data_IF_091824960281
#
_entry.id   IF_091824960281
#
_cell.length_a   1.000
_cell.length_b   1.000
_cell.length_c   1.000
_cell.angle_alpha   90.00
_cell.angle_beta   90.00
_cell.angle_gamma   90.00
#
_symmetry.space_group_name_H-M   'P 1'
#
loop_
_entity.id
_entity.type
_entity.pdbx_description
1 polymer ?
#
# COMPACT_ATOMS: atom_id res chain seq x y z
N UNK A 1 17.99 -0.68 -6.25
CA UNK A 1 18.71 0.36 -5.42
C UNK A 1 18.69 0.40 -4.50
N UNK A 2 19.57 1.22 -3.61
CA UNK A 2 20.38 0.80 -2.07
C UNK A 2 19.06 1.32 -1.35
N UNK A 3 18.95 0.36 0.23
CA UNK A 3 17.91 1.05 1.07
C UNK A 3 18.30 2.47 1.42
N UNK A 4 19.53 2.87 1.37
CA UNK A 4 19.28 4.37 1.99
C UNK A 4 18.72 5.43 1.65
N UNK A 5 18.46 5.20 0.25
CA UNK A 5 17.58 6.11 -1.24
C UNK A 5 15.97 6.17 -0.32
N UNK A 6 15.64 4.75 -0.28
CA UNK A 6 14.50 4.58 -0.03
C UNK A 6 13.84 4.80 1.75
N UNK A 7 14.85 5.20 2.90
CA UNK A 7 14.92 5.70 3.64
C UNK A 7 14.87 6.92 3.61
N UNK A 8 15.57 7.62 3.33
CA UNK A 8 16.12 8.94 2.81
C UNK A 8 14.18 9.47 2.03
N UNK A 9 13.97 8.61 1.59
CA UNK A 9 12.20 9.29 0.81
C UNK A 9 11.06 8.70 1.39
N UNK A 10 11.40 8.23 2.56
CA UNK A 10 10.13 7.95 3.61
C UNK A 10 9.36 6.37 3.24
N UNK A 11 9.99 5.57 1.79
CA UNK A 11 9.24 4.92 1.53
C UNK A 11 9.48 3.33 2.15
N UNK A 12 10.61 3.26 2.85
CA UNK A 12 10.70 2.18 3.31
C UNK A 12 9.89 1.90 4.58
N UNK A 13 10.22 2.77 5.50
CA UNK A 13 9.18 2.92 6.36
C UNK A 13 7.64 3.11 6.42
N UNK A 14 7.04 3.56 5.52
CA UNK A 14 5.42 4.57 5.67
C UNK A 14 5.10 3.87 3.88
N UNK A 15 5.67 2.63 3.35
CA UNK A 15 4.88 2.41 2.03
C UNK A 15 4.36 0.95 2.52
N UNK A 16 3.50 0.71 3.67
CA UNK A 16 2.97 -0.56 3.99
C UNK A 16 1.25 -0.55 4.26
N UNK A 17 0.74 -1.64 3.45
CA UNK A 17 -1.06 -1.61 3.45
C UNK A 17 -1.40 -2.46 4.58
N UNK A 18 -2.11 -1.86 5.34
CA UNK A 18 -2.75 -3.02 6.57
C UNK A 18 -3.50 -4.13 5.43
N UNK A 19 -3.43 -5.30 5.62
CA UNK A 19 -4.12 -6.38 5.12
C UNK A 19 -4.65 -7.38 5.86
N UNK A 20 -5.58 -8.17 6.01
CA UNK A 20 -6.62 -9.17 6.48
C UNK A 20 -6.63 -10.19 5.47
N UNK A 21 -6.74 -11.48 5.96
CA UNK A 21 -7.45 -12.52 4.90
C UNK A 21 -8.95 -12.55 5.80
N UNK A 22 -9.72 -13.09 4.77
CA UNK A 22 -10.95 -13.73 5.45
C UNK A 22 -10.73 -15.10 5.64
N UNK A 23 -10.85 -15.82 6.90
CA UNK A 23 -10.57 -17.15 7.30
C UNK A 23 -11.55 -18.30 6.96
N UNK A 24 -12.59 -17.81 6.24
CA UNK A 24 -13.65 -18.73 5.62
C UNK A 24 -13.32 -18.88 3.84
N UNK A 25 -13.21 -17.79 3.43
CA UNK A 25 -12.83 -17.71 1.59
C UNK A 25 -11.42 -17.55 1.66
N UNK A 26 -10.78 -17.20 2.26
CA UNK A 26 -8.88 -17.61 2.48
C UNK A 26 -8.68 -15.88 1.24
N UNK A 27 -9.89 -14.93 0.48
CA UNK A 27 -9.35 -13.93 -0.11
C UNK A 27 -8.84 -12.81 0.84
N UNK A 28 -8.18 -11.89 0.76
CA UNK A 28 -6.78 -11.13 0.87
C UNK A 28 -7.78 -9.76 0.88
N UNK A 29 -7.99 -8.50 2.30
CA UNK A 29 -8.46 -7.40 1.54
C UNK A 29 -7.72 -6.58 2.72
N UNK A 30 -7.55 -5.25 2.13
CA UNK A 30 -7.11 -4.01 2.15
C UNK A 30 -8.18 -3.69 3.48
N UNK A 31 -7.74 -3.52 4.75
CA UNK A 31 -8.60 -3.18 6.14
C UNK A 31 -9.31 -1.99 6.13
N UNK A 32 -8.15 -1.09 5.81
CA UNK A 32 -8.53 0.44 5.81
C UNK A 32 -9.56 0.34 4.51
N UNK A 33 -9.65 -0.35 3.14
CA UNK A 33 -10.46 -0.13 1.71
C UNK A 33 -11.79 -0.78 2.44
N UNK A 34 -11.67 -1.97 2.87
CA UNK A 34 -12.79 -2.35 3.73
C UNK A 34 -13.87 -2.00 4.54
N UNK A 35 -12.94 -0.98 5.16
CA UNK A 35 -14.14 0.45 6.57
C UNK A 35 -14.38 0.99 5.44
N UNK A 36 -13.71 1.75 4.47
CA UNK A 36 -14.15 2.93 3.54
C UNK A 36 -15.62 2.40 3.23
N UNK A 37 -15.40 1.57 2.57
CA UNK A 37 -16.41 1.17 1.96
C UNK A 37 -17.91 0.13 2.54
N UNK A 38 -17.67 0.06 3.77
CA UNK A 38 -18.74 -0.34 4.61
C UNK A 38 -19.13 1.19 4.92
N UNK A 39 -18.12 2.01 5.76
CA UNK A 39 -19.08 3.18 6.10
C UNK A 39 -19.69 4.25 5.04
N UNK A 40 -19.70 4.17 3.82
CA UNK A 40 -19.36 4.79 2.98
C UNK A 40 -21.45 4.07 2.12
N UNK A 41 -21.33 2.63 2.25
CA UNK A 41 -22.41 2.09 2.35
C UNK A 41 -23.37 2.27 3.49
N UNK A 42 -22.91 2.52 4.74
CA UNK A 42 -24.40 3.02 5.51
C UNK A 42 -23.98 4.07 5.93
N UNK A 43 -23.57 5.35 5.59
CA UNK A 43 -23.96 6.58 6.09
C UNK A 43 -23.26 6.54 6.95
N UNK A 44 -21.91 5.73 7.34
CA UNK A 44 -21.25 6.04 8.75
C UNK A 44 -19.82 6.96 8.81
N UNK A 45 -20.16 8.14 9.23
CA UNK A 45 -19.01 9.56 9.17
C UNK A 45 -18.36 8.93 9.74
N UNK A 46 -16.80 8.45 9.51
CA UNK A 46 -15.41 8.06 9.35
C UNK A 46 -14.83 8.95 9.17
N UNK A 47 -14.08 10.05 10.45
CA UNK A 47 -13.63 11.00 10.26
C UNK A 47 -12.34 11.35 9.08
N UNK A 48 -11.68 12.37 8.99
CA UNK A 48 -10.91 12.83 8.00
C UNK A 48 -9.80 11.43 7.26
N UNK A 49 -10.10 10.66 7.32
CA UNK A 49 -9.06 9.57 6.82
C UNK A 49 -8.93 8.58 7.87
N UNK A 50 -8.82 7.30 7.44
CA UNK A 50 -8.68 6.06 8.03
C UNK A 50 -6.92 5.87 8.29
N UNK A 51 -6.43 6.79 7.12
CA UNK A 51 -4.82 6.68 7.26
C UNK A 51 -3.80 7.08 8.40
N UNK A 52 -5.02 7.55 9.44
CA UNK A 52 -4.06 8.11 10.38
C UNK A 52 -4.73 6.76 12.01
N UNK A 53 -5.66 5.65 11.60
CA UNK A 53 -6.27 4.82 12.32
C UNK A 53 -5.06 3.75 12.83
N UNK A 54 -4.81 2.91 14.12
CA UNK A 54 -4.10 2.07 14.50
C UNK A 54 -4.96 0.74 13.76
N UNK A 55 -4.18 -0.21 14.00
CA UNK A 55 -4.31 -1.71 13.74
C UNK A 55 -5.81 -2.10 14.44
N UNK A 56 -5.48 -1.72 16.05
CA UNK A 56 -6.14 -2.02 17.20
C UNK A 56 -7.60 -1.34 16.48
N UNK A 57 -7.84 -0.15 16.05
CA UNK A 57 -9.39 0.50 15.93
C UNK A 57 -9.66 0.16 14.74
N UNK A 58 -8.63 -0.27 13.60
CA UNK A 58 -9.60 -1.12 12.61
C UNK A 58 -10.26 -1.76 13.26
N UNK A 59 -9.32 -3.05 13.49
CA UNK A 59 -9.98 -4.12 13.93
C UNK A 59 -11.26 -4.24 14.99
N UNK A 60 -11.21 -3.42 15.81
CA UNK A 60 -12.25 -2.98 16.54
C UNK A 60 -13.88 -2.50 16.21
N UNK A 61 -13.21 -1.65 15.01
CA UNK A 61 -14.46 -1.17 14.22
C UNK A 61 -15.38 -2.03 13.07
N UNK A 62 -14.78 -3.23 12.63
CA UNK A 62 -14.80 -4.42 11.75
C UNK A 62 -15.16 -5.37 12.88
N UNK A 63 -14.96 -5.72 13.84
CA UNK A 63 -15.61 -6.51 15.23
C UNK A 63 -17.29 -5.71 15.70
N UNK A 64 -16.83 -4.63 15.52
CA UNK A 64 -18.32 -3.78 16.26
C UNK A 64 -19.20 -3.64 15.25
N UNK A 65 -19.17 -3.31 13.97
CA UNK A 65 -20.08 -3.03 12.76
C UNK A 65 -20.55 -4.49 12.02
N UNK A 66 -19.82 -5.61 12.58
CA UNK A 66 -19.90 -6.84 12.45
C UNK A 66 -20.16 -6.62 10.62
N UNK A 67 -18.42 -6.14 9.81
CA UNK A 67 -18.24 -5.75 8.65
C UNK A 67 -18.34 -6.85 7.77
N UNK A 68 -19.63 -7.17 6.68
CA UNK A 68 -19.40 -8.68 6.17
C UNK A 68 -17.82 -8.66 5.23
N UNK A 69 -17.72 -9.80 5.20
CA UNK A 69 -16.51 -10.46 3.67
C UNK A 69 -17.06 -9.69 2.27
N UNK A 70 -17.09 -9.13 1.45
CA UNK A 70 -17.28 -8.86 0.62
C UNK A 70 -17.71 -10.28 -0.57
N UNK A 71 -16.62 -10.83 -0.35
CA UNK A 71 -16.81 -12.30 -1.40
C UNK A 71 -17.86 -13.51 -0.29
N UNK A 72 -17.63 -13.64 0.49
CA UNK A 72 -18.10 -14.84 1.13
C UNK A 72 -19.54 -14.51 2.36
N UNK A 73 -19.61 -13.19 2.28
CA UNK A 73 -20.49 -12.60 3.66
C UNK A 73 -20.26 -12.93 4.91
N UNK A 74 -19.45 -13.71 4.83
CA UNK A 74 -18.62 -14.01 6.39
C UNK A 74 -17.91 -13.19 6.90
N UNK A 75 -18.00 -13.19 8.38
CA UNK A 75 -17.57 -11.97 9.26
C UNK A 75 -15.85 -12.03 10.58
N UNK A 76 -15.79 -13.62 9.97
CA UNK A 76 -14.16 -14.31 10.57
C UNK A 76 -12.94 -13.75 9.51
N UNK A 77 -12.54 -12.63 10.03
CA UNK A 77 -11.33 -12.23 9.80
C UNK A 77 -9.79 -12.28 10.56
N UNK A 78 -8.68 -12.74 9.97
CA UNK A 78 -7.62 -12.74 10.52
C UNK A 78 -7.50 -11.18 11.46
N UNK A 79 -5.85 -11.05 12.26
CA UNK A 79 -5.30 -10.35 12.38
C UNK A 79 -4.90 -9.61 11.18
N UNK A 80 -4.97 -8.39 11.36
CA UNK A 80 -4.45 -7.11 10.53
C UNK A 80 -2.58 -6.96 10.51
N UNK A 81 -2.36 -7.46 9.62
CA UNK A 81 -0.81 -7.27 9.20
C UNK A 81 -0.41 -6.11 8.23
N UNK A 82 0.90 -5.52 8.36
CA UNK A 82 1.26 -5.10 7.74
C UNK A 82 2.36 -5.37 6.67
N UNK A 83 1.47 -5.15 4.91
CA UNK A 83 2.10 -5.74 3.64
C UNK A 83 3.21 -4.95 3.48
N UNK A 84 5.01 -4.42 3.63
CA UNK A 84 5.21 -3.81 2.87
C UNK A 84 5.27 -3.95 1.30
N UNK A 85 4.95 -2.91 0.88
CA UNK A 85 4.75 -3.13 -0.68
C UNK A 85 6.12 -2.70 -1.79
N UNK A 86 7.50 -2.53 -1.11
CA UNK A 86 8.55 -2.48 -1.79
C UNK A 86 9.06 -4.09 -1.94
N UNK A 87 9.19 -4.33 -3.16
CA UNK A 87 9.96 -5.90 -3.43
C UNK A 87 11.65 -5.95 -2.80
N UNK A 88 11.54 -6.49 -1.87
CA UNK A 88 12.64 -6.92 -1.83
C UNK A 88 13.43 -8.20 -1.96
N UNK A 89 14.86 -8.13 -2.62
CA UNK A 89 15.34 -8.48 -3.62
C UNK A 89 17.26 -8.51 -2.74
N UNK A 90 18.11 -9.52 -3.11
CA UNK A 90 19.56 -9.27 -3.33
C UNK A 90 20.37 -9.37 -4.40
N UNK A 91 21.57 -8.51 -3.85
CA UNK A 91 22.75 -8.43 -5.24
C UNK A 91 23.25 -9.59 -4.57
N UNK A 92 23.90 -10.50 -5.47
CA UNK A 92 24.73 -11.36 -5.25
C UNK A 92 23.91 -13.08 -4.68
N UNK A 93 25.25 -13.62 -4.11
CA UNK A 93 24.35 -15.49 -4.41
C UNK A 93 24.11 -15.87 -2.75
N UNK A 94 24.45 -14.72 -1.85
CA UNK A 94 24.07 -15.10 -0.47
C UNK A 94 22.97 -13.63 0.10
N UNK A 95 21.82 -14.29 1.14
CA UNK A 95 20.92 -13.31 1.16
C UNK A 95 21.45 -12.43 2.53
N UNK A 96 22.28 -11.79 2.59
CA UNK A 96 23.07 -10.87 3.32
C UNK A 96 22.75 -9.45 3.60
N UNK A 97 21.92 -9.12 4.74
CA UNK A 97 21.34 -7.81 4.88
C UNK A 97 22.50 -6.41 4.39
N UNK A 98 23.61 -6.97 3.95
CA UNK A 98 24.37 -5.92 3.43
C UNK A 98 23.93 -6.49 1.65
N UNK A 99 23.46 -7.17 1.27
CA UNK A 99 23.35 -7.53 0.19
C UNK A 99 21.96 -6.90 -0.32
N UNK A 100 20.88 -6.49 0.34
CA UNK A 100 19.67 -6.44 0.26
C UNK A 100 19.47 -5.18 0.01
N UNK A 101 18.48 -5.07 -1.49
CA UNK A 101 17.84 -4.15 -2.17
C UNK A 101 16.84 -4.02 -2.49
N UNK A 102 16.45 -2.75 -2.83
CA UNK A 102 14.83 -3.03 -3.06
C UNK A 102 14.38 -2.27 -4.07
N UNK A 103 13.23 -3.33 -5.17
CA UNK A 103 12.98 -2.55 -6.23
C UNK A 103 12.07 -1.29 -5.80
N UNK A 104 11.79 -0.43 -7.06
CA UNK A 104 10.94 0.86 -6.71
C UNK A 104 9.76 0.09 -6.38
N UNK A 105 8.96 1.23 -5.49
CA UNK A 105 7.38 0.41 -5.22
C UNK A 105 6.31 0.63 -6.41
N UNK A 106 6.44 2.50 -6.88
CA UNK A 106 6.05 2.97 -8.02
C UNK A 106 6.92 3.59 -9.04
N UNK A 107 6.03 3.85 -10.03
CA UNK A 107 6.94 4.52 -11.84
C UNK A 107 6.94 6.13 -11.36
N UNK A 108 5.92 6.75 -10.63
CA UNK A 108 5.34 8.09 -11.00
C UNK A 108 5.97 9.04 -10.80
N UNK A 109 7.16 8.68 -10.02
CA UNK A 109 8.19 9.82 -9.48
C UNK A 109 9.60 9.74 -10.71
N UNK A 110 9.59 8.40 -10.96
CA UNK A 110 10.40 8.41 -12.27
C UNK A 110 9.81 8.87 -13.47
N UNK A 111 8.78 9.23 -13.86
CA UNK A 111 8.16 9.25 -15.09
C UNK A 111 8.18 10.97 -14.72
N UNK A 112 7.67 11.78 -14.01
CA UNK A 112 7.61 13.19 -14.06
C UNK A 112 9.48 13.76 -14.05
N UNK A 113 10.27 13.00 -13.26
CA UNK A 113 11.48 13.69 -13.57
C UNK A 113 12.01 13.48 -15.10
N UNK A 114 11.44 12.17 -15.90
CA UNK A 114 12.09 12.19 -17.03
C UNK A 114 11.32 12.99 -18.27
N UNK A 115 9.59 13.25 -17.66
CA UNK A 115 9.16 14.22 -18.82
C UNK A 115 10.12 15.59 -18.71
N UNK A 116 10.27 16.24 -17.85
CA UNK A 116 11.04 17.19 -17.27
C UNK A 116 12.51 16.86 -18.84
N UNK A 117 13.25 16.14 -17.95
CA UNK A 117 14.44 15.58 -18.71
C UNK A 117 13.96 15.19 -20.59
N UNK A 118 13.14 14.54 -20.72
CA UNK A 118 12.99 14.28 -22.24
C UNK A 118 12.26 15.54 -22.96
N UNK A 119 11.50 16.45 -22.79
CA UNK A 119 11.26 17.82 -22.80
C UNK A 119 12.38 18.52 -23.15
N UNK A 120 13.08 18.44 -22.61
CA UNK A 120 14.46 19.98 -22.27
C UNK A 120 15.87 18.63 -24.22
N UNK A 121 15.74 17.45 -23.71
CA UNK A 121 16.73 16.41 -25.06
C UNK A 121 15.67 16.74 -26.09
N UNK A 122 14.43 16.35 -26.33
CA UNK A 122 13.95 16.26 -27.69
C UNK A 122 13.25 17.71 -28.14
N UNK A 123 13.57 18.67 -27.48
CA UNK A 123 13.35 20.26 -27.60
C UNK A 123 12.06 20.17 -28.05
N UNK A 124 10.67 19.21 -27.43
CA UNK A 124 9.26 19.00 -27.92
C UNK A 124 8.73 20.25 -27.25
N UNK A 125 7.56 20.62 -28.17
CA UNK A 125 6.68 21.43 -27.77
C UNK A 125 5.23 20.70 -26.97
N UNK A 126 4.92 21.20 -25.14
CA UNK A 126 3.17 20.62 -24.87
C UNK A 126 2.26 21.04 -25.82
N UNK A 127 1.29 19.84 -25.91
CA UNK A 127 1.32 18.36 -24.90
C UNK A 127 2.17 17.39 -25.72
N UNK A 128 2.98 16.17 -25.01
CA UNK A 128 3.52 15.56 -25.84
C UNK A 128 3.53 14.40 -24.69
N UNK A 129 3.60 13.29 -25.54
CA UNK A 129 3.60 11.76 -24.63
C UNK A 129 4.85 11.15 -24.88
N UNK A 130 5.10 10.48 -23.55
CA UNK A 130 6.13 10.25 -23.34
C UNK A 130 6.07 8.12 -22.97
#
# INVERSE_FOLDING_TARGET
>A
MNPQTWIASGHLGGFSDPLMDCKECHERFRADKLIEDYAHEHGIEIGDSIDGWSHEQMENFIKENNVPCPTCGKHDFTEIREFNLMFKTFQGVTEDAKNTVYLRPETAQGIFVNFKNVQRTSRKKIPFGI
#
